data_IF_167664063111
#
_entry.id   IF_167664063111
#
_cell.length_a   1.000
_cell.length_b   1.000
_cell.length_c   1.000
_cell.angle_alpha   90.00
_cell.angle_beta   90.00
_cell.angle_gamma   90.00
#
_symmetry.space_group_name_H-M   'P 1'
#
loop_
_entity.id
_entity.type
_entity.pdbx_description
1 polymer ?
#
# COMPACT_ATOMS: atom_id res chain seq x y z
N UNK A 1 0.62 3.86 23.57
CA UNK A 1 -0.62 4.66 22.85
C UNK A 1 -1.49 4.01 23.85
N UNK A 2 -2.47 4.99 24.43
CA UNK A 2 -3.77 4.33 24.95
C UNK A 2 -4.72 4.42 24.13
N UNK A 3 -5.85 3.52 23.97
CA UNK A 3 -6.83 3.47 23.25
C UNK A 3 -7.65 4.84 22.87
N UNK A 4 -7.74 5.65 23.90
CA UNK A 4 -8.75 7.22 23.16
C UNK A 4 -7.39 8.08 22.89
N UNK A 5 -6.14 7.71 22.98
CA UNK A 5 -5.45 8.75 21.74
C UNK A 5 -5.31 8.05 20.27
N UNK A 6 -5.26 7.04 20.25
CA UNK A 6 -4.76 6.16 19.21
C UNK A 6 -6.64 6.25 18.09
N UNK A 7 -7.42 6.91 19.03
CA UNK A 7 -9.06 7.12 18.37
C UNK A 7 -9.00 8.44 17.80
N UNK A 8 -8.48 9.09 18.84
CA UNK A 8 -8.12 10.98 18.66
C UNK A 8 -7.32 11.05 17.24
N UNK A 9 -6.26 10.55 17.21
CA UNK A 9 -4.88 10.25 16.41
C UNK A 9 -5.46 9.93 15.30
N UNK A 10 -6.46 8.83 14.94
CA UNK A 10 -6.90 8.19 13.64
C UNK A 10 -8.16 9.38 13.19
N UNK A 11 -8.39 9.29 13.60
CA UNK A 11 -9.77 11.19 13.36
C UNK A 11 -9.25 12.14 13.25
N UNK A 12 -8.08 12.47 13.59
CA UNK A 12 -7.61 13.24 13.37
C UNK A 12 -6.61 13.27 11.62
N UNK A 13 -5.65 12.35 11.97
CA UNK A 13 -5.33 12.25 10.22
C UNK A 13 -6.23 12.07 9.31
N UNK A 14 -7.78 11.29 9.28
CA UNK A 14 -8.84 11.08 8.13
C UNK A 14 -9.57 12.31 8.17
N UNK A 15 -9.70 13.47 8.88
CA UNK A 15 -9.90 14.94 8.69
C UNK A 15 -8.77 15.65 7.89
N UNK A 16 -7.55 15.07 8.41
CA UNK A 16 -6.39 15.76 7.29
C UNK A 16 -6.51 15.18 5.94
N UNK A 17 -6.23 13.94 5.80
CA UNK A 17 -6.28 12.96 4.96
C UNK A 17 -7.75 13.54 3.70
N UNK A 18 -8.67 14.37 4.37
CA UNK A 18 -9.75 14.54 3.81
C UNK A 18 -9.91 16.00 2.97
N UNK A 19 -9.32 16.68 3.60
CA UNK A 19 -8.58 17.89 3.44
C UNK A 19 -7.79 18.20 2.35
N UNK A 20 -6.66 17.29 2.38
CA UNK A 20 -5.44 17.36 1.13
C UNK A 20 -5.00 16.26 0.70
N UNK A 21 -3.85 16.40 -0.61
CA UNK A 21 -3.51 15.57 -0.95
C UNK A 21 -2.39 15.83 -1.66
N UNK A 22 -1.37 14.65 -2.20
CA UNK A 22 -0.11 14.81 -2.45
C UNK A 22 0.87 15.23 -1.52
N UNK A 23 1.78 16.67 -2.16
CA UNK A 23 2.41 17.42 -1.42
C UNK A 23 1.56 18.29 -0.09
N UNK A 24 0.61 18.86 -0.42
CA UNK A 24 -0.11 19.44 0.67
C UNK A 24 0.02 18.21 1.98
N UNK A 25 -1.19 17.17 1.63
CA UNK A 25 -1.01 16.23 2.62
C UNK A 25 -0.03 15.90 3.24
N UNK A 26 1.28 15.66 2.28
CA UNK A 26 2.54 15.33 2.99
C UNK A 26 3.23 16.54 4.08
N UNK A 27 3.43 17.61 3.65
CA UNK A 27 3.14 19.27 4.71
C UNK A 27 2.19 18.98 6.03
N UNK A 28 1.41 18.66 5.84
CA UNK A 28 0.39 18.87 6.98
C UNK A 28 0.27 17.50 7.35
N UNK A 29 0.94 16.29 7.25
CA UNK A 29 1.36 15.39 7.93
C UNK A 29 2.64 15.36 8.81
N UNK A 30 3.84 16.06 8.25
CA UNK A 30 4.44 16.37 8.96
C UNK A 30 4.80 17.30 9.94
N UNK A 31 3.71 18.40 9.66
CA UNK A 31 3.32 18.65 10.80
C UNK A 31 2.66 18.55 12.04
N UNK A 32 2.00 17.55 12.20
CA UNK A 32 1.22 16.40 13.43
C UNK A 32 2.54 15.66 13.31
N UNK A 33 3.82 15.84 13.13
CA UNK A 33 4.70 14.98 13.82
C UNK A 33 4.34 13.42 13.08
N UNK A 34 4.53 13.19 11.74
CA UNK A 34 5.22 12.14 11.19
C UNK A 34 6.02 11.35 11.47
N UNK A 35 7.35 12.03 11.26
CA UNK A 35 8.59 11.93 11.63
C UNK A 35 8.97 11.14 12.94
N UNK A 36 8.41 11.60 13.86
CA UNK A 36 8.50 11.13 15.41
C UNK A 36 7.36 10.05 15.59
N UNK A 37 6.02 9.79 14.75
CA UNK A 37 5.56 9.11 15.02
C UNK A 37 6.10 7.65 13.82
N UNK A 38 6.72 8.16 13.38
CA UNK A 38 7.18 6.85 12.53
C UNK A 38 8.81 6.39 13.42
N UNK A 39 9.51 7.33 13.93
CA UNK A 39 10.67 7.01 14.60
C UNK A 39 10.07 6.08 16.18
N UNK A 40 9.38 6.86 16.68
CA UNK A 40 9.16 6.53 18.33
C UNK A 40 7.83 4.73 17.91
N UNK A 41 6.89 5.41 17.30
CA UNK A 41 5.83 4.33 17.05
C UNK A 41 5.26 3.67 15.69
N UNK A 42 6.48 3.41 14.66
CA UNK A 42 6.11 2.56 13.42
C UNK A 42 5.38 1.89 13.69
N UNK A 43 5.59 0.87 14.48
CA UNK A 43 4.53 -0.29 14.34
C UNK A 43 3.03 -0.11 14.35
N UNK A 44 2.50 0.96 14.78
CA UNK A 44 1.41 1.84 14.82
C UNK A 44 1.20 2.31 13.81
N UNK A 45 1.93 3.33 13.65
CA UNK A 45 2.03 4.92 12.92
C UNK A 45 1.71 4.19 11.32
N UNK A 46 2.45 2.91 11.06
CA UNK A 46 2.70 2.97 9.73
C UNK A 46 1.14 2.21 9.09
N UNK A 47 0.64 1.30 10.21
CA UNK A 47 -0.51 0.78 9.59
C UNK A 47 -1.41 1.24 9.48
N UNK A 48 -1.63 2.40 11.00
CA UNK A 48 -2.89 3.23 10.32
C UNK A 48 -2.40 4.07 9.56
N UNK A 49 -1.58 4.87 9.55
CA UNK A 49 -1.03 6.35 8.73
C UNK A 49 -1.80 5.70 7.10
N UNK A 50 -1.38 4.39 6.50
CA UNK A 50 -1.60 3.58 5.15
C UNK A 50 -2.42 2.97 5.06
N UNK A 51 -3.44 2.53 6.42
CA UNK A 51 -4.32 2.43 5.84
C UNK A 51 -5.55 3.37 5.76
N UNK A 52 -5.30 4.31 5.86
CA UNK A 52 -6.41 5.37 6.21
C UNK A 52 -5.64 6.17 4.64
N UNK A 53 -4.54 6.42 4.14
CA UNK A 53 -4.56 6.69 2.66
C UNK A 53 -5.30 5.84 1.92
N UNK A 54 -5.19 4.56 2.42
CA UNK A 54 -6.11 3.52 1.53
C UNK A 54 -7.74 4.28 1.61
N UNK A 55 -7.90 4.00 2.61
CA UNK A 55 -9.50 4.20 2.80
C UNK A 55 -9.88 5.61 2.40
N UNK A 56 -9.27 6.88 2.53
CA UNK A 56 -9.92 8.03 2.21
C UNK A 56 -9.29 8.37 0.41
N UNK A 57 -8.39 7.31 -0.03
CA UNK A 57 -8.08 7.59 -1.72
C UNK A 57 -7.36 8.54 -2.29
N UNK A 58 -6.70 9.38 -0.57
CA UNK A 58 -5.82 10.59 -0.76
C UNK A 58 -3.96 9.53 -1.31
N UNK A 59 -3.08 10.25 -1.31
CA UNK A 59 -1.87 10.20 -1.64
C UNK A 59 -0.60 11.28 -0.60
N UNK A 60 0.00 10.43 -0.40
CA UNK A 60 1.73 11.48 0.18
C UNK A 60 2.31 10.61 -0.27
N UNK A 61 3.60 11.28 -0.77
CA UNK A 61 5.45 10.33 -0.69
C UNK A 61 5.64 9.70 0.97
N UNK A 62 4.55 9.55 1.77
CA UNK A 62 5.22 8.60 2.87
C UNK A 62 6.13 6.86 2.95
N UNK A 63 6.04 6.49 1.46
CA UNK A 63 6.57 5.03 1.28
C UNK A 63 8.22 5.64 0.98
N UNK A 64 8.89 6.53 0.63
CA UNK A 64 10.07 6.83 1.01
C UNK A 64 10.63 7.05 2.17
N UNK A 65 9.81 7.80 3.35
CA UNK A 65 10.03 7.86 4.39
C UNK A 65 9.79 6.69 5.49
N UNK A 66 8.89 5.68 4.84
CA UNK A 66 9.35 4.03 5.58
C UNK A 66 10.81 3.73 5.11
N UNK A 67 11.04 3.73 3.88
CA UNK A 67 12.54 3.30 3.19
C UNK A 67 13.69 4.07 3.77
N UNK A 68 13.43 5.02 4.14
CA UNK A 68 14.53 6.42 4.55
C UNK A 68 14.65 5.39 5.88
N UNK A 69 13.70 5.58 7.01
CA UNK A 69 13.78 5.16 8.15
C UNK A 69 14.76 3.58 8.41
N UNK A 70 14.14 3.04 7.66
CA UNK A 70 14.49 1.71 7.37
C UNK A 70 16.09 1.36 7.22
N UNK A 71 16.57 2.29 6.16
CA UNK A 71 17.73 2.45 5.43
C UNK A 71 18.88 3.31 6.20
N UNK A 72 18.26 3.68 7.49
CA UNK A 72 18.91 4.78 8.31
C UNK A 72 19.62 6.06 7.55
N UNK A 73 18.84 6.57 6.66
CA UNK A 73 18.91 7.33 5.27
C UNK A 73 17.91 8.79 6.21
N UNK A 74 17.97 10.11 5.57
CA UNK A 74 16.95 11.39 6.13
C UNK A 74 15.93 11.01 5.27
N UNK A 75 15.03 11.54 5.73
CA UNK A 75 13.40 11.66 5.30
C UNK A 75 13.53 12.82 4.05
N UNK A 76 12.36 12.80 3.62
CA UNK A 76 12.18 13.60 2.57
C UNK A 76 13.00 13.58 0.94
N UNK A 77 13.68 12.22 0.82
CA UNK A 77 14.68 12.44 -0.29
C UNK A 77 13.93 11.51 -1.21
N UNK A 78 13.06 11.77 -2.66
CA UNK A 78 12.64 10.46 -3.15
C UNK A 78 13.77 9.25 -3.37
N UNK A 79 13.09 8.35 -3.12
CA UNK A 79 14.30 7.10 -3.29
C UNK A 79 13.45 5.99 -4.67
N UNK A 80 14.46 5.69 -5.28
CA UNK A 80 13.88 4.48 -6.33
C UNK A 80 13.20 3.54 -5.52
N UNK A 81 12.23 2.77 -6.86
CA UNK A 81 11.15 1.78 -5.98
C UNK A 81 11.05 0.99 -7.17
N UNK A 82 11.02 -0.14 -6.57
CA UNK A 82 10.95 -1.47 -7.88
C UNK A 82 9.69 -1.58 -8.11
N UNK A 83 9.42 -1.60 -9.58
CA UNK A 83 7.72 -1.65 -9.94
C UNK A 83 8.22 -2.76 -11.18
N UNK A 84 6.98 -3.35 -11.60
CA UNK A 84 6.93 -4.56 -12.14
C UNK A 84 6.96 -4.83 -13.67
N UNK A 85 7.41 -5.68 -13.84
CA UNK A 85 8.35 -5.54 -15.33
C UNK A 85 10.04 -5.53 -15.18
N UNK A 86 10.18 -5.14 -14.23
CA UNK A 86 11.80 -5.35 -13.81
C UNK A 86 12.38 -3.64 -13.86
N UNK A 87 11.13 -2.39 -14.20
CA UNK A 87 11.36 -1.04 -13.66
C UNK A 87 11.23 -0.65 -12.54
N UNK A 88 12.15 0.31 -12.61
CA UNK A 88 12.27 1.20 -11.36
C UNK A 88 10.79 2.90 -11.60
N UNK A 89 10.88 3.26 -10.76
CA UNK A 89 10.00 4.70 -10.56
C UNK A 89 10.36 5.63 -9.23
N UNK A 90 9.94 7.00 -9.52
CA UNK A 90 11.01 7.48 -8.33
C UNK A 90 9.13 7.95 -8.17
N UNK A 91 9.49 8.23 -6.83
CA UNK A 91 7.99 8.72 -6.35
C UNK A 91 8.50 10.36 -6.34
N UNK A 92 7.73 11.62 -7.02
CA UNK A 92 8.48 12.91 -6.85
C UNK A 92 6.95 13.95 -6.27
N UNK A 93 7.63 14.84 -5.52
CA UNK A 93 6.47 15.96 -5.29
C UNK A 93 6.24 16.69 -6.90
N UNK A 94 5.47 16.46 -7.29
CA UNK A 94 5.23 17.93 -8.58
C UNK A 94 5.22 19.10 -7.75
N UNK A 95 6.63 19.74 -7.52
CA UNK A 95 6.78 21.46 -7.05
C UNK A 95 5.66 22.01 -8.15
N UNK A 96 4.63 22.57 -7.49
CA UNK A 96 3.62 23.53 -8.64
C UNK A 96 4.72 24.31 -8.90
N UNK A 97 4.98 25.14 -9.92
CA UNK A 97 5.70 26.81 -10.18
C UNK A 97 6.10 27.15 -9.42
N UNK A 98 7.28 27.41 -8.28
CA UNK A 98 7.86 28.48 -7.87
C UNK A 98 9.43 28.89 -8.53
N UNK A 99 9.39 29.61 -9.69
CA UNK A 99 11.09 30.53 -9.82
C UNK A 99 11.93 30.19 -8.32
N UNK A 100 12.82 29.44 -8.11
CA UNK A 100 13.63 30.21 -7.19
C UNK A 100 15.01 29.47 -8.13
N UNK A 101 15.74 30.33 -8.36
CA UNK A 101 17.28 29.94 -9.26
C UNK A 101 18.04 29.66 -7.63
N UNK A 102 18.19 28.35 -7.67
CA UNK A 102 18.75 27.33 -7.33
C UNK A 102 19.78 26.75 -7.88
N UNK A 103 21.02 26.52 -7.98
CA UNK A 103 22.04 25.65 -9.07
C UNK A 103 21.48 24.26 -8.71
N UNK A 104 20.75 23.51 -9.62
CA UNK A 104 20.44 22.25 -9.42
C UNK A 104 21.29 21.56 -9.81
N UNK A 105 21.84 20.50 -9.32
CA UNK A 105 22.74 19.41 -10.03
C UNK A 105 22.03 18.95 -10.76
N UNK A 106 22.17 18.77 -12.51
CA UNK A 106 21.56 18.32 -13.38
C UNK A 106 20.89 16.97 -12.99
N UNK A 107 20.16 16.85 -13.45
CA UNK A 107 19.28 15.22 -12.95
C UNK A 107 20.24 14.17 -13.97
N UNK A 108 20.48 13.95 -13.39
CA UNK A 108 21.55 12.17 -13.92
C UNK A 108 20.62 11.13 -14.68
N UNK A 109 19.27 11.45 -14.59
CA UNK A 109 18.38 10.54 -15.05
C UNK A 109 16.77 11.00 -15.50
N UNK A 110 16.87 11.26 -16.95
CA UNK A 110 16.07 11.54 -17.67
C UNK A 110 14.89 10.69 -17.41
N UNK A 111 13.68 11.08 -16.68
CA UNK A 111 12.73 10.59 -16.77
C UNK A 111 11.28 10.82 -17.34
N UNK A 112 11.21 9.85 -18.05
CA UNK A 112 9.71 9.86 -18.96
C UNK A 112 8.50 9.54 -17.99
N UNK A 113 7.58 10.59 -18.19
CA UNK A 113 6.83 10.49 -17.71
C UNK A 113 5.59 9.33 -18.58
N UNK A 114 5.65 7.81 -17.92
CA UNK A 114 4.95 6.83 -18.11
C UNK A 114 3.62 7.62 -17.62
N UNK A 115 2.50 7.36 -18.60
CA UNK A 115 1.10 7.70 -18.23
C UNK A 115 0.95 5.96 -17.64
N UNK A 116 1.07 6.45 -15.99
CA UNK A 116 0.29 5.41 -15.07
C UNK A 116 -1.32 4.90 -15.64
N UNK A 117 -1.53 4.04 -14.71
CA UNK A 117 -3.59 4.02 -15.02
C UNK A 117 -3.57 4.83 -13.98
N UNK A 118 -2.90 5.54 -12.92
CA UNK A 118 -3.48 6.38 -11.99
C UNK A 118 -2.60 7.47 -11.97
N UNK A 119 -2.94 8.87 -12.76
CA UNK A 119 -2.59 10.01 -12.96
C UNK A 119 -2.64 11.05 -11.87
N UNK A 120 -2.86 10.40 -11.18
CA UNK A 120 -3.13 11.44 -9.27
C UNK A 120 -1.30 10.60 -8.98
N UNK A 121 -1.23 9.70 -8.82
CA UNK A 121 0.19 9.34 -8.31
C UNK A 121 1.10 10.18 -9.26
N UNK A 122 2.13 10.67 -8.46
CA UNK A 122 3.35 11.13 -9.06
C UNK A 122 4.26 10.36 -9.71
N UNK A 123 4.41 9.50 -9.94
CA UNK A 123 5.22 7.95 -10.11
C UNK A 123 5.74 8.49 -11.66
N UNK A 124 7.60 8.93 -11.55
CA UNK A 124 8.11 8.72 -12.98
C UNK A 124 8.60 7.81 -12.92
N UNK A 125 8.90 7.21 -14.41
CA UNK A 125 9.43 5.83 -14.44
C UNK A 125 11.29 6.27 -14.82
N UNK A 126 12.26 5.51 -14.08
CA UNK A 126 13.72 5.99 -14.13
C UNK A 126 14.46 5.11 -15.47
N UNK A 127 14.64 5.58 -16.82
CA UNK A 127 15.77 5.03 -17.25
C UNK A 127 17.01 3.97 -16.59
N UNK A 128 16.52 2.79 -16.89
CA UNK A 128 17.94 1.84 -16.31
C UNK A 128 19.24 2.13 -17.18
N UNK A 129 19.95 3.19 -16.70
CA UNK A 129 21.57 2.96 -16.72
C UNK A 129 22.16 2.26 -16.09
N UNK A 130 23.11 2.12 -16.17
CA UNK A 130 24.01 0.92 -15.71
C UNK A 130 24.34 1.33 -14.13
N UNK A 131 24.30 2.28 -13.58
CA UNK A 131 24.94 2.90 -12.53
C UNK A 131 23.82 3.44 -11.43
N UNK A 132 22.27 2.89 -11.53
CA UNK A 132 21.14 2.50 -10.47
C UNK A 132 22.07 2.07 -8.78
N UNK A 133 21.81 2.76 -7.92
CA UNK A 133 22.64 2.03 -6.89
C UNK A 133 21.78 0.39 -6.62
N UNK A 134 22.17 -0.42 -6.14
CA UNK A 134 21.86 -1.48 -6.46
C UNK A 134 20.60 -1.42 -5.54
N UNK A 135 19.89 -1.51 -5.61
CA UNK A 135 18.28 -1.83 -5.10
C UNK A 135 18.69 -3.15 -3.89
N UNK A 136 19.77 -4.08 -4.04
CA UNK A 136 19.61 -4.85 -3.19
C UNK A 136 19.70 -4.20 -1.88
N UNK A 137 20.44 -2.79 -1.71
CA UNK A 137 20.45 -2.35 -0.14
C UNK A 137 19.57 -1.77 0.46
N UNK A 138 17.76 -1.56 -0.47
CA UNK A 138 17.57 -1.19 0.54
C UNK A 138 16.08 -2.19 1.35
N UNK A 139 15.92 -2.47 2.24
CA UNK A 139 15.29 -3.06 2.90
C UNK A 139 13.99 -3.04 3.03
N UNK A 140 13.11 -3.61 1.74
CA UNK A 140 11.88 -3.29 1.54
C UNK A 140 10.48 -4.25 2.09
N UNK A 141 11.30 -4.87 2.91
CA UNK A 141 9.95 -5.22 3.99
C UNK A 141 8.90 -4.40 4.73
N UNK A 142 9.22 -3.77 5.57
CA UNK A 142 8.78 -2.24 6.19
C UNK A 142 7.64 -1.94 5.27
N UNK A 143 8.83 -1.10 3.47
CA UNK A 143 7.82 -0.96 2.51
C UNK A 143 6.95 -1.46 1.90
N UNK A 144 6.52 -2.87 1.93
CA UNK A 144 6.52 -3.70 1.42
C UNK A 144 4.44 -4.16 2.55
N UNK A 145 5.04 -4.17 3.61
CA UNK A 145 3.79 -3.91 5.17
C UNK A 145 3.27 -2.50 4.71
N UNK A 146 3.88 -1.07 4.47
CA UNK A 146 2.84 -0.24 4.36
C UNK A 146 2.27 -0.22 3.57
N UNK A 147 2.57 -0.38 2.49
CA UNK A 147 1.82 -0.37 0.76
C UNK A 147 0.70 -1.78 0.86
N UNK A 148 0.93 -2.79 1.85
CA UNK A 148 0.19 -3.82 2.00
C UNK A 148 -1.45 -3.16 2.91
N UNK A 149 -0.73 -2.42 3.82
CA UNK A 149 -2.16 -1.24 4.67
C UNK A 149 -2.61 -0.60 3.57
N UNK A 150 -1.85 0.31 3.02
CA UNK A 150 -3.10 0.64 1.71
C UNK A 150 -3.55 0.32 0.89
N UNK A 151 -3.31 -1.22 0.44
CA UNK A 151 -3.96 -1.81 -0.70
C UNK A 151 -5.07 -2.51 0.16
N UNK A 152 -4.78 -2.99 1.82
CA UNK A 152 -6.18 -2.88 1.93
C UNK A 152 -7.20 -2.17 2.99
N UNK A 153 -6.59 -0.52 3.36
CA UNK A 153 -7.35 0.16 3.16
C UNK A 153 -8.33 0.83 1.56
N UNK A 154 -7.70 0.70 0.67
CA UNK A 154 -8.28 0.68 -0.90
C UNK A 154 -9.39 -0.12 -1.01
N UNK A 155 -9.17 -1.49 -0.70
CA UNK A 155 -10.21 -2.69 -0.75
C UNK A 155 -11.15 -2.27 0.38
N UNK A 156 -10.66 -2.18 1.46
CA UNK A 156 -11.97 -1.45 2.56
C UNK A 156 -13.22 -0.58 1.78
N UNK A 157 -12.29 0.36 1.87
CA UNK A 157 -13.51 1.57 0.74
C UNK A 157 -14.42 1.30 -0.47
N UNK A 158 -13.47 0.52 -1.30
CA UNK A 158 -14.20 0.04 -2.55
C UNK A 158 -15.24 -1.39 -2.31
N UNK A 159 -15.69 -2.07 -0.93
CA UNK A 159 -16.13 -3.09 -0.35
C UNK A 159 -17.11 -1.98 0.47
N UNK A 160 -17.48 -1.14 0.75
CA UNK A 160 -17.91 0.03 1.41
C UNK A 160 -19.03 0.69 0.13
N UNK A 161 -18.28 1.28 -0.38
CA UNK A 161 -18.83 1.55 -1.79
C UNK A 161 -20.09 0.69 -2.55
N UNK A 162 -19.39 -0.42 -2.46
CA UNK A 162 -20.35 -1.08 -3.24
C UNK A 162 -21.50 -2.00 -2.57
N UNK A 163 -21.23 -1.91 -1.28
CA UNK A 163 -22.16 -2.94 -0.16
C UNK A 163 -23.22 -1.25 -0.20
N UNK A 164 -22.98 -0.35 0.14
CA UNK A 164 -23.58 0.97 -0.12
C UNK A 164 -24.59 0.98 -1.73
N UNK A 165 -23.93 0.87 -2.41
CA UNK A 165 -24.98 0.70 -3.71
C UNK A 165 -25.83 -0.41 -3.94
N UNK A 166 -25.23 -1.66 -2.93
CA UNK A 166 -26.16 -3.15 -3.22
C UNK A 166 -27.76 -2.52 -2.18
N UNK A 167 -27.47 -1.73 -1.30
CA UNK A 167 -28.78 -1.49 -0.05
C UNK A 167 -29.48 -0.20 -0.86
N UNK A 168 -28.86 0.23 -1.58
CA UNK A 168 -29.46 1.82 -2.34
C UNK A 168 -30.29 1.49 -3.39
N UNK A 169 -29.71 0.73 -4.49
CA UNK A 169 -30.11 0.41 -5.70
C UNK A 169 -31.46 -1.07 -5.66
N UNK A 170 -32.40 -0.31 -5.96
CA UNK A 170 -33.70 -1.40 -6.51
C UNK A 170 -33.72 -1.63 -7.48
N UNK A 171 -34.24 -2.87 -8.08
CA UNK A 171 -34.45 -3.80 -9.07
C UNK A 171 -34.82 -5.18 -9.14
N UNK A 172 -35.94 -5.34 -9.95
CA UNK A 172 -37.04 -6.53 -9.59
C UNK A 172 -37.76 -6.35 -8.39
N UNK A 173 -38.25 -5.18 -7.81
CA UNK A 173 -38.70 -5.00 -6.60
C UNK A 173 -38.04 -5.35 -5.19
N UNK A 174 -36.80 -5.17 -5.61
CA UNK A 174 -35.95 -4.93 -4.16
C UNK A 174 -34.67 -4.84 -4.01
N UNK A 175 -33.77 -4.22 -2.86
CA UNK A 175 -32.74 -3.98 -3.17
C UNK A 175 -31.93 -4.95 -3.48
N UNK A 176 -31.14 -4.48 -4.75
CA UNK A 176 -29.75 -5.75 -5.04
C UNK A 176 -29.02 -6.24 -3.86
N UNK A 177 -28.60 -5.69 -2.81
CA UNK A 177 -28.46 -6.49 -1.73
C UNK A 177 -29.34 -7.83 -1.14
N UNK A 178 -30.75 -7.97 -1.86
CA UNK A 178 -31.55 -8.91 -1.81
C UNK A 178 -31.50 -10.05 -2.66
N UNK A 179 -30.34 -9.82 -3.37
CA UNK A 179 -29.69 -11.16 -4.21
C UNK A 179 -28.87 -11.93 -3.73
N UNK A 180 -28.66 -13.36 -3.62
CA UNK A 180 -27.62 -13.84 -3.05
C UNK A 180 -26.27 -13.96 -4.03
N UNK A 181 -26.65 -14.25 -4.89
CA UNK A 181 -24.98 -13.88 -5.63
C UNK A 181 -24.15 -12.38 -5.73
N UNK A 182 -24.96 -11.37 -5.08
CA UNK A 182 -24.47 -10.16 -4.48
C UNK A 182 -23.94 -10.39 -3.15
N UNK A 183 -24.81 -10.77 -1.88
CA UNK A 183 -24.05 -11.06 -0.91
C UNK A 183 -23.16 -12.08 -0.84
N UNK A 184 -23.21 -13.30 -2.09
CA UNK A 184 -21.87 -14.05 -1.75
C UNK A 184 -20.65 -13.37 -1.81
N UNK A 185 -20.79 -12.81 -3.38
CA UNK A 185 -19.76 -12.21 -4.22
C UNK A 185 -19.23 -10.96 -2.72
N UNK A 186 -20.23 -10.55 -2.09
CA UNK A 186 -19.41 -9.31 -1.01
C UNK A 186 -19.25 -9.94 0.20
N UNK A 187 -19.62 -11.34 1.10
CA UNK A 187 -18.91 -11.63 1.68
C UNK A 187 -17.76 -12.38 1.18
N UNK A 188 -17.33 -12.70 0.49
CA UNK A 188 -16.06 -13.23 -0.52
C UNK A 188 -14.84 -11.97 -0.28
N UNK A 189 -15.76 -11.34 -0.42
CA UNK A 189 -14.62 -9.91 -0.79
C UNK A 189 -14.19 -9.75 0.86
N UNK A 190 -15.07 -9.55 1.56
CA UNK A 190 -14.96 -9.65 2.89
C UNK A 190 -13.50 -10.46 4.04
N UNK A 191 -13.86 -11.71 3.65
CA UNK A 191 -13.26 -12.85 3.43
C UNK A 191 -11.75 -12.50 3.02
N UNK A 192 -11.45 -11.77 1.85
CA UNK A 192 -10.15 -11.75 1.26
C UNK A 192 -9.40 -10.62 1.70
N UNK A 193 -10.12 -9.84 2.58
CA UNK A 193 -9.89 -8.71 3.01
C UNK A 193 -9.21 -9.13 4.22
N UNK A 194 -9.95 -9.63 4.72
CA UNK A 194 -9.74 -10.16 6.31
C UNK A 194 -8.41 -11.02 6.75
N UNK A 195 -8.63 -11.55 5.52
CA UNK A 195 -7.40 -12.72 5.13
C UNK A 195 -6.18 -12.15 5.04
N UNK A 196 -5.94 -10.95 4.45
CA UNK A 196 -4.93 -10.72 3.85
C UNK A 196 -4.22 -9.43 5.24
N UNK A 197 -5.60 -8.83 5.84
CA UNK A 197 -5.05 -8.29 7.38
C UNK A 197 -4.43 -9.12 8.34
N UNK A 198 -5.40 -10.31 8.62
CA UNK A 198 -4.59 -11.38 9.24
C UNK A 198 -3.10 -11.75 9.02
N UNK A 199 -2.82 -11.71 7.93
CA UNK A 199 -1.35 -11.94 7.34
C UNK A 199 -0.66 -10.90 7.77
N UNK A 200 -0.70 -9.73 7.44
CA UNK A 200 -0.30 -8.41 7.71
C UNK A 200 -0.11 -8.39 9.40
N UNK A 201 -1.22 -8.61 10.39
CA UNK A 201 -1.09 -8.80 11.79
C UNK A 201 0.48 -9.79 11.86
N UNK A 202 0.43 -10.31 11.79
CA UNK A 202 1.77 -11.35 11.80
C UNK A 202 3.18 -10.53 12.01
N UNK A 203 3.77 -9.64 13.07
CA UNK A 203 4.98 -9.22 12.95
C UNK A 203 6.35 -9.70 12.57
N UNK A 204 7.26 -9.15 12.49
CA UNK A 204 8.56 -9.55 12.92
C UNK A 204 9.40 -10.06 13.88
N UNK A 205 8.42 -9.81 14.97
CA UNK A 205 8.43 -10.83 15.92
C UNK A 205 8.17 -11.51 16.33
N UNK A 206 7.08 -12.24 15.39
CA UNK A 206 6.47 -13.41 15.69
C UNK A 206 7.24 -14.89 14.60
N UNK A 207 7.95 -14.66 13.80
CA UNK A 207 8.54 -15.20 13.27
C UNK A 207 10.02 -16.15 13.85
N UNK A 208 8.98 -17.12 14.87
CA UNK A 208 10.12 -18.13 15.26
C UNK A 208 10.13 -19.28 14.22
N UNK A 209 11.67 -19.47 14.75
CA UNK A 209 12.36 -21.01 14.36
C UNK A 209 12.90 -21.60 15.50
N UNK A 210 12.40 -23.13 15.64
CA UNK A 210 12.88 -23.56 16.50
C UNK A 210 14.39 -23.96 16.73
N UNK A 211 15.33 -23.38 15.83
CA UNK A 211 17.03 -23.35 16.12
C UNK A 211 17.09 -22.22 16.13
N UNK A 212 16.68 -21.17 16.34
CA UNK A 212 17.04 -19.75 16.50
C UNK A 212 16.62 -19.14 18.37
N UNK A 213 17.52 -18.90 18.52
CA UNK A 213 17.64 -18.20 20.52
C UNK A 213 16.77 -17.18 19.74
N UNK A 214 15.76 -16.63 21.61
CA UNK A 214 14.34 -16.21 21.11
C UNK A 214 15.63 -14.39 21.07
N UNK A 215 14.83 -13.95 19.72
CA UNK A 215 15.32 -12.58 19.99
C UNK A 215 15.63 -11.92 18.32
N UNK A 216 16.14 -13.09 17.11
CA UNK A 216 16.99 -12.55 16.39
C UNK A 216 16.13 -13.61 15.36
N UNK A 217 14.82 -12.79 14.42
CA UNK A 217 14.41 -12.96 13.12
C UNK A 217 15.51 -12.88 11.86
N UNK A 218 15.50 -14.17 11.43
CA UNK A 218 16.78 -14.18 10.38
C UNK A 218 15.89 -13.07 9.31
N UNK A 219 16.87 -11.89 8.77
CA UNK A 219 15.93 -10.64 7.67
C UNK A 219 15.73 -11.18 6.97
N UNK A 220 16.05 -12.90 6.29
CA UNK A 220 15.18 -13.53 5.10
C UNK A 220 14.01 -13.81 5.31
N UNK A 221 13.81 -14.36 6.42
CA UNK A 221 12.07 -14.65 6.96
C UNK A 221 11.13 -13.57 7.13
N UNK A 222 11.94 -12.44 7.72
CA UNK A 222 10.50 -10.92 8.00
C UNK A 222 10.52 -10.55 6.95
N UNK A 223 11.61 -10.40 5.27
CA UNK A 223 11.26 -10.38 3.76
C UNK A 223 10.19 -11.10 3.78
N UNK A 224 10.77 -12.31 3.77
CA UNK A 224 9.29 -13.34 3.09
C UNK A 224 8.06 -13.33 3.65
N UNK A 225 7.90 -13.14 4.91
CA UNK A 225 6.34 -12.50 5.74
C UNK A 225 6.09 -11.39 4.96
N UNK A 226 6.63 -10.28 4.96
CA UNK A 226 6.59 -9.32 4.28
C UNK A 226 6.11 -9.37 3.02
N UNK A 227 7.05 -10.32 1.44
CA UNK A 227 6.25 -9.97 0.46
C UNK A 227 5.08 -11.14 0.48
N UNK A 228 5.26 -12.14 1.12
CA UNK A 228 3.54 -13.37 1.53
C UNK A 228 2.37 -11.93 1.58
N UNK A 229 2.72 -11.13 2.72
CA UNK A 229 1.93 -10.37 3.49
C UNK A 229 1.35 -9.64 2.09
N UNK A 230 2.25 -8.98 1.54
CA UNK A 230 2.01 -7.99 0.34
C UNK A 230 1.56 -8.64 -0.81
N UNK A 231 1.72 -10.23 -1.21
CA UNK A 231 0.88 -10.53 -1.92
C UNK A 231 -0.22 -10.98 -1.79
N UNK A 232 -0.64 -11.39 -0.57
CA UNK A 232 -2.07 -11.56 -0.42
C UNK A 232 -3.20 -10.34 -0.15
N UNK A 233 -2.43 -8.88 -0.26
CA UNK A 233 -2.95 -7.44 0.37
C UNK A 233 -3.40 -7.38 -1.29
N UNK A 234 -2.31 -7.29 -2.20
CA UNK A 234 -2.98 -6.78 -3.89
C UNK A 234 -3.84 -7.94 -4.51
N UNK A 235 -3.58 -9.28 -4.32
CA UNK A 235 -4.59 -10.37 -4.19
C UNK A 235 -5.94 -9.89 -4.26
N UNK A 236 -5.87 -9.84 -2.72
CA UNK A 236 -7.18 -9.24 -2.09
C UNK A 236 -8.11 -8.13 -2.46
N UNK A 237 -7.17 -6.60 -2.94
CA UNK A 237 -7.73 -5.64 -3.23
C UNK A 237 -8.25 -5.98 -4.93
N UNK A 238 -7.38 -6.71 -5.70
CA UNK A 238 -7.50 -6.73 -7.16
C UNK A 238 -8.64 -7.78 -7.51
N UNK A 239 -9.01 -9.14 -6.07
CA UNK A 239 -10.49 -9.36 -6.08
C UNK A 239 -11.53 -8.07 -5.70
N UNK A 240 -11.51 -7.84 -4.95
CA UNK A 240 -12.64 -6.82 -4.31
C UNK A 240 -12.43 -5.52 -5.20
N UNK A 241 -11.90 -5.45 -6.42
CA UNK A 241 -12.01 -4.30 -7.34
C UNK A 241 -13.17 -5.46 -8.13
N UNK A 242 -12.89 -6.06 -8.43
CA UNK A 242 -13.52 -7.31 -9.65
C UNK A 242 -15.00 -7.21 -8.94
N UNK A 243 -15.38 -7.71 -7.69
CA UNK A 243 -16.32 -7.92 -7.61
C UNK A 243 -17.08 -7.09 -6.93
N UNK A 244 -16.17 -5.59 -6.57
CA UNK A 244 -17.41 -4.25 -6.17
C UNK A 244 -17.70 -3.69 -8.06
N UNK A 245 -16.73 -3.53 -8.81
CA UNK A 245 -17.11 -3.36 -10.17
C UNK A 245 -18.40 -4.11 -10.80
N UNK A 246 -18.70 -5.51 -10.19
CA UNK A 246 -19.37 -6.05 -11.05
C UNK A 246 -20.77 -5.71 -9.85
N UNK A 247 -20.68 -5.46 -8.91
CA UNK A 247 -21.98 -5.25 -7.90
C UNK A 247 -22.69 -4.13 -8.47
N UNK A 248 -21.40 -2.66 -8.43
CA UNK A 248 -21.48 -1.35 -9.00
C UNK A 248 -21.98 -1.50 -10.38
N UNK A 249 -22.23 -2.34 -11.41
CA UNK A 249 -22.41 -1.96 -12.93
C UNK A 249 -21.70 -1.10 -13.70
N UNK A 250 -22.60 -0.34 -14.55
CA UNK A 250 -22.24 0.62 -15.03
C UNK A 250 -21.85 2.15 -14.43
N UNK A 251 -22.30 2.23 -13.09
CA UNK A 251 -21.79 3.03 -11.83
C UNK A 251 -20.52 3.34 -11.73
N UNK A 252 -19.70 2.05 -11.43
CA UNK A 252 -18.64 1.44 -11.29
C UNK A 252 -17.44 2.33 -12.49
N UNK A 253 -18.03 2.18 -13.68
CA UNK A 253 -17.43 2.50 -14.83
C UNK A 253 -16.89 4.04 -15.29
N UNK A 254 -17.51 4.54 -14.60
CA UNK A 254 -17.90 6.42 -14.69
C UNK A 254 -16.72 6.77 -13.44
N UNK A 255 -16.20 8.09 -14.26
CA UNK A 255 -15.02 8.29 -14.06
C UNK A 255 -15.51 9.28 -12.54
N UNK A 256 -16.29 9.43 -12.65
CA UNK A 256 -16.80 10.60 -11.51
C UNK A 256 -17.35 9.85 -9.69
N UNK A 257 -17.33 8.34 -9.84
CA UNK A 257 -17.89 7.74 -9.15
C UNK A 257 -16.50 7.06 -8.13
N UNK A 258 -16.37 7.57 -7.04
CA UNK A 258 -15.47 7.28 -6.33
C UNK A 258 -14.16 6.10 -6.09
N UNK A 259 -15.15 5.10 -6.51
CA UNK A 259 -14.90 3.30 -6.83
C UNK A 259 -13.56 3.50 -7.94
N UNK A 260 -13.58 4.42 -8.75
CA UNK A 260 -12.59 4.64 -9.81
C UNK A 260 -11.52 4.84 -9.42
N UNK A 261 -11.52 5.43 -8.84
CA UNK A 261 -9.71 6.42 -8.14
C UNK A 261 -9.16 5.03 -7.33
N UNK A 262 -10.28 4.32 -6.58
CA UNK A 262 -9.79 3.20 -5.84
C UNK A 262 -8.88 2.18 -6.83
N UNK A 263 -9.80 2.20 -7.94
CA UNK A 263 -9.79 1.16 -8.90
C UNK A 263 -8.13 1.61 -9.09
N UNK A 264 -8.27 1.91 -9.72
CA UNK A 264 -6.63 3.16 -10.36
C UNK A 264 -5.57 2.41 -9.52
N UNK A 265 -6.17 3.32 -8.62
CA UNK A 265 -4.58 3.64 -7.33
C UNK A 265 -4.08 1.99 -7.24
N UNK A 266 -5.25 0.63 -6.86
CA UNK A 266 -4.87 -0.24 -6.45
C UNK A 266 -3.69 -1.23 -7.96
N UNK A 267 -4.15 -1.24 -8.70
CA UNK A 267 -3.44 -1.15 -10.07
C UNK A 267 -2.21 -0.58 -10.16
N UNK A 268 -2.12 0.22 -9.69
CA UNK A 268 -0.43 0.90 -9.92
C UNK A 268 0.23 0.32 -8.49
N UNK A 269 -0.51 0.54 -7.16
CA UNK A 269 -0.02 0.30 -6.18
C UNK A 269 0.35 -1.84 -5.57
N UNK A 270 -0.13 -1.97 -6.53
CA UNK A 270 0.19 -3.48 -6.88
C UNK A 270 1.26 -3.96 -7.31
N UNK A 271 2.09 -3.47 -8.65
CA UNK A 271 2.65 -3.54 -9.48
C UNK A 271 4.35 -2.78 -8.73
N UNK A 272 4.09 -1.70 -7.67
CA UNK A 272 4.82 -1.31 -7.07
C UNK A 272 5.54 -2.26 -5.63
N UNK A 273 6.91 -2.26 -5.34
CA UNK A 273 7.56 -3.15 -4.74
C UNK A 273 7.27 -4.95 -4.78
N UNK A 274 7.09 -5.21 -5.96
CA UNK A 274 6.96 -6.60 -6.55
C UNK A 274 5.01 -6.29 -6.70
N UNK A 275 4.82 -7.12 -7.84
CA UNK A 275 3.33 -7.58 -7.84
C UNK A 275 3.00 -8.28 -7.02
N UNK A 276 1.68 -8.93 -6.64
CA UNK A 276 0.86 -9.96 -6.05
C UNK A 276 1.46 -11.51 -6.79
N UNK A 277 1.48 -11.69 -8.12
CA UNK A 277 2.10 -12.52 -8.64
C UNK A 277 3.35 -12.98 -8.59
N UNK A 278 4.30 -11.97 -8.78
CA UNK A 278 5.53 -11.80 -9.08
C UNK A 278 6.31 -12.15 -7.49
N UNK A 279 5.63 -11.64 -6.77
CA UNK A 279 5.84 -11.93 -4.96
C UNK A 279 5.43 -13.56 -4.55
N UNK A 280 4.33 -13.87 -5.22
CA UNK A 280 3.62 -15.60 -4.57
C UNK A 280 4.82 -16.25 -5.75
N UNK A 281 5.36 -15.93 -6.70
CA UNK A 281 6.61 -16.89 -7.49
C UNK A 281 7.54 -16.88 -6.64
N UNK A 282 8.08 -15.69 -5.88
CA UNK A 282 9.52 -15.25 -5.33
C UNK A 282 9.60 -16.11 -4.11
N UNK A 283 8.35 -16.09 -3.36
CA UNK A 283 8.40 -16.50 -2.30
C UNK A 283 8.02 -18.34 -2.20
N UNK A 284 7.53 -18.95 -3.73
CA UNK A 284 7.43 -20.24 -3.71
C UNK A 284 8.84 -20.79 -3.77
N UNK A 285 9.77 -20.16 -4.59
CA UNK A 285 11.07 -20.12 -5.08
C UNK A 285 12.13 -20.20 -3.98
N UNK A 286 11.75 -19.35 -2.67
CA UNK A 286 12.60 -19.01 -1.69
C UNK A 286 12.12 -20.32 -0.86
N UNK A 287 10.99 -20.69 -0.58
CA UNK A 287 10.19 -22.12 -0.23
C UNK A 287 11.08 -23.35 -0.19
N UNK A 288 11.09 -23.64 -2.13
CA UNK A 288 11.65 -24.51 -2.37
C UNK A 288 12.94 -24.73 -1.64
N UNK A 289 14.04 -23.56 -1.74
CA UNK A 289 15.49 -23.72 -1.64
C UNK A 289 15.64 -23.90 -0.53
N UNK A 290 14.91 -23.83 0.41
CA UNK A 290 14.58 -23.84 2.00
C UNK A 290 14.57 -25.34 2.42
N UNK A 291 13.55 -26.14 1.40
CA UNK A 291 13.41 -27.20 1.76
C UNK A 291 12.22 -27.32 2.53
N UNK A 292 11.41 -26.45 3.87
CA UNK A 292 10.25 -26.48 4.49
C UNK A 292 10.06 -24.97 4.57
N UNK A 293 9.02 -25.27 4.96
CA UNK A 293 8.10 -23.79 5.27
C UNK A 293 8.11 -23.34 6.59
N UNK A 294 8.84 -22.20 7.32
CA UNK A 294 8.90 -21.53 8.20
C UNK A 294 7.69 -20.98 8.93
N UNK A 295 7.68 -21.17 9.93
CA UNK A 295 6.85 -20.67 10.87
C UNK A 295 6.86 -19.34 10.76
N UNK A 296 5.53 -18.97 9.93
CA UNK A 296 5.28 -17.37 10.20
C UNK A 296 4.69 -16.55 10.95
N UNK A 297 4.27 -17.56 12.26
CA UNK A 297 2.89 -17.10 13.10
C UNK A 297 3.11 -17.98 14.56
N UNK A 298 2.96 -17.89 15.22
CA UNK A 298 2.53 -18.43 16.80
C UNK A 298 0.95 -18.91 16.05
N UNK A 299 0.35 -19.92 16.46
CA UNK A 299 -1.01 -20.32 16.66
C UNK A 299 -1.68 -20.39 17.76
#
# INVERSE_FOLDING_TARGET
MEAAEQTLLTDTLRKTMGAATGAELYSALCDLGWYELLTDSADIAVPLVFRLLGETGTHAPLLNDVLAYTAGRPFGEPIPLPFTGGRWVLWTEESGSSSATTVTPEPRHRAEPIVLLDPELPLSVLDRTSESPAAEDVPLAQARRALSWWLTGSARAMLALARRHALDRVQFGKPVAGFQAVRHRLAETLVAIEGAEAALAVGPSDAHHPAHPAGAVPQHYDSLAAALAKAAAGRAALVTARHCQQVLGGTGFTAEHEFHRHYRRILVLDGLLGSSRDLTREAGATLRELGYGPRLAHL
#
